data_IF_000266143083
#
_entry.id   IF_000266143083
#
_cell.length_a   1.000
_cell.length_b   1.000
_cell.length_c   1.000
_cell.angle_alpha   90.00
_cell.angle_beta   90.00
_cell.angle_gamma   90.00
#
_symmetry.space_group_name_H-M   'P 1'
#
loop_
_entity.id
_entity.type
_entity.pdbx_description
1 polymer ?
#
# COMPACT_ATOMS: atom_id res chain seq x y z
N UNK A 1 -30.45 20.27 -7.65
CA UNK A 1 -30.17 18.97 -5.76
C UNK A 1 -30.04 17.78 -6.44
N UNK A 2 -28.54 17.28 -6.92
CA UNK A 2 -28.45 15.97 -6.86
C UNK A 2 -28.37 14.90 -5.60
N UNK A 3 -29.54 14.09 -6.25
CA UNK A 3 -29.30 12.88 -4.49
C UNK A 3 -28.25 12.73 -4.63
N UNK A 4 -27.54 12.22 -3.92
CA UNK A 4 -26.45 12.15 -2.93
C UNK A 4 -26.32 10.40 -3.30
N UNK A 5 -25.73 10.34 -4.42
CA UNK A 5 -25.83 8.38 -4.59
C UNK A 5 -24.86 7.94 -3.47
N UNK A 6 -25.43 6.98 -3.54
CA UNK A 6 -24.83 6.34 -2.19
C UNK A 6 -23.45 5.60 -2.95
N UNK A 7 -22.30 5.84 -2.95
CA UNK A 7 -20.94 5.48 -3.41
C UNK A 7 -20.79 4.24 -3.13
N UNK A 8 -21.80 3.06 -3.52
CA UNK A 8 -20.92 1.47 -2.67
C UNK A 8 -20.21 1.58 -3.71
N UNK A 9 -19.27 0.44 -3.16
CA UNK A 9 -18.11 -0.23 -3.60
C UNK A 9 -18.21 -1.86 -3.77
N UNK A 10 -18.18 -2.02 -5.22
CA UNK A 10 -18.54 -3.07 -5.42
C UNK A 10 -17.98 -4.46 -5.21
N UNK A 11 -16.82 -4.49 -4.78
CA UNK A 11 -15.50 -4.94 -4.66
C UNK A 11 -15.90 -6.72 -4.45
N UNK A 12 -16.90 -6.99 -3.36
CA UNK A 12 -17.09 -8.62 -3.40
C UNK A 12 -18.01 -8.57 -4.41
N UNK A 13 -19.04 -7.95 -5.39
CA UNK A 13 -19.93 -7.95 -6.52
C UNK A 13 -18.37 -8.54 -7.80
N UNK A 14 -17.39 -8.02 -7.67
CA UNK A 14 -16.44 -8.04 -8.77
C UNK A 14 -15.52 -9.19 -8.72
N UNK A 15 -15.33 -9.36 -7.30
CA UNK A 15 -14.70 -10.76 -6.69
C UNK A 15 -15.96 -11.95 -6.91
N UNK A 16 -16.66 -12.19 -6.45
CA UNK A 16 -17.79 -13.14 -6.90
C UNK A 16 -17.71 -13.30 -8.60
N UNK A 17 -17.76 -12.09 -9.37
CA UNK A 17 -17.92 -12.55 -10.83
C UNK A 17 -16.77 -12.88 -11.05
N UNK A 18 -15.55 -12.42 -11.27
CA UNK A 18 -14.39 -13.23 -11.03
C UNK A 18 -14.11 -14.68 -10.98
N UNK A 19 -14.36 -14.78 -9.86
CA UNK A 19 -13.85 -16.27 -9.30
C UNK A 19 -15.31 -17.24 -9.56
N UNK A 20 -16.47 -16.79 -10.52
CA UNK A 20 -17.63 -17.78 -11.15
C UNK A 20 -17.24 -17.65 -12.34
N UNK A 21 -16.37 -16.63 -13.21
CA UNK A 21 -15.78 -17.07 -14.20
C UNK A 21 -14.67 -17.95 -14.24
N UNK A 22 -13.54 -17.76 -13.74
CA UNK A 22 -12.84 -18.97 -13.14
C UNK A 22 -13.25 -20.02 -12.76
N UNK A 23 -14.41 -20.56 -11.86
CA UNK A 23 -15.29 -22.16 -12.26
C UNK A 23 -15.98 -22.32 -12.97
N UNK A 24 -16.51 -21.39 -14.09
CA UNK A 24 -17.32 -22.03 -15.42
C UNK A 24 -15.95 -22.35 -16.61
N UNK A 25 -14.47 -21.85 -16.41
CA UNK A 25 -13.57 -22.23 -17.62
C UNK A 25 -12.71 -23.66 -16.86
N UNK A 26 -12.58 -23.43 -15.57
CA UNK A 26 -11.99 -25.03 -14.66
C UNK A 26 -12.10 -24.52 -13.51
N UNK A 27 -13.50 -25.44 -12.85
CA UNK A 27 -14.10 -25.80 -11.25
C UNK A 27 -12.54 -25.84 -11.03
N UNK A 28 -12.04 -27.05 -10.88
CA UNK A 28 -10.41 -27.88 -10.27
C UNK A 28 -9.84 -26.52 -9.85
N UNK A 29 -9.21 -26.06 -10.79
CA UNK A 29 -7.98 -25.30 -10.81
C UNK A 29 -9.02 -23.96 -9.64
N UNK A 30 -10.49 -23.60 -10.06
CA UNK A 30 -10.58 -22.52 -9.30
C UNK A 30 -11.10 -22.63 -7.74
N UNK A 31 -10.83 -23.68 -7.52
CA UNK A 31 -11.41 -24.37 -6.27
C UNK A 31 -10.00 -24.44 -5.44
N UNK A 32 -8.70 -25.24 -6.19
CA UNK A 32 -7.33 -24.77 -5.43
C UNK A 32 -6.71 -24.08 -5.31
N UNK A 33 -6.62 -22.38 -6.57
CA UNK A 33 -6.62 -20.92 -6.05
C UNK A 33 -7.28 -20.67 -5.04
N UNK A 34 -8.38 -21.09 -4.40
CA UNK A 34 -9.73 -20.38 -3.44
C UNK A 34 -9.24 -20.96 -2.15
N UNK A 35 -8.69 -22.16 -2.38
CA UNK A 35 -8.32 -23.03 -1.12
C UNK A 35 -6.51 -22.80 -1.00
N UNK A 36 -5.93 -22.12 -2.02
CA UNK A 36 -3.99 -21.72 -1.53
C UNK A 36 -4.48 -20.10 -1.13
N UNK A 37 -5.46 -19.54 -1.24
CA UNK A 37 -5.55 -18.31 -0.55
C UNK A 37 -4.87 -17.94 -0.02
N UNK A 38 -4.29 -17.04 0.87
CA UNK A 38 -3.48 -17.05 1.87
C UNK A 38 -4.37 -16.46 3.23
N UNK A 39 -4.43 -17.07 4.55
CA UNK A 39 -5.43 -16.79 5.26
C UNK A 39 -4.79 -14.88 5.47
N UNK A 40 -5.51 -14.32 6.78
CA UNK A 40 -5.25 -13.44 7.62
C UNK A 40 -4.02 -13.66 8.20
N UNK A 41 -3.61 -14.94 8.86
CA UNK A 41 -3.02 -14.43 9.68
C UNK A 41 -1.00 -14.85 8.70
N UNK A 42 -1.58 -15.13 7.47
CA UNK A 42 0.22 -15.74 6.49
C UNK A 42 0.05 -14.53 6.11
N UNK A 43 -0.97 -13.77 5.72
CA UNK A 43 -0.74 -11.99 5.29
C UNK A 43 -0.32 -11.08 6.68
N UNK A 44 -0.55 -11.56 7.34
CA UNK A 44 0.15 -10.29 8.46
C UNK A 44 1.62 -10.48 8.37
N UNK A 45 1.91 -11.77 8.65
CA UNK A 45 3.30 -12.22 8.81
C UNK A 45 4.23 -12.34 7.76
N UNK A 46 3.82 -12.15 5.95
CA UNK A 46 4.34 -11.54 5.07
C UNK A 46 4.63 -10.25 4.54
N UNK A 47 3.57 -9.09 5.43
CA UNK A 47 3.79 -8.08 5.86
C UNK A 47 4.58 -7.93 6.91
N UNK A 48 4.31 -8.59 8.12
CA UNK A 48 5.74 -8.20 8.90
C UNK A 48 7.42 -8.31 7.97
N UNK A 49 7.24 -9.24 7.64
CA UNK A 49 8.47 -10.02 6.93
C UNK A 49 8.54 -8.66 5.49
N UNK A 50 8.16 -8.12 5.17
CA UNK A 50 8.15 -7.08 4.48
C UNK A 50 8.75 -5.74 5.22
N UNK A 51 8.15 -5.37 6.08
CA UNK A 51 8.22 -4.13 6.96
C UNK A 51 10.01 -4.35 7.96
N UNK A 52 10.14 -5.43 7.93
CA UNK A 52 11.59 -6.04 8.20
C UNK A 52 12.84 -5.97 7.38
N UNK A 53 12.34 -5.81 5.87
CA UNK A 53 13.00 -5.92 5.08
C UNK A 53 13.34 -4.47 4.46
N UNK A 54 12.34 -3.30 4.75
CA UNK A 54 12.36 -1.85 4.65
C UNK A 54 13.36 -1.56 5.50
N UNK A 55 13.43 -1.66 6.64
CA UNK A 55 14.46 -1.47 7.80
C UNK A 55 15.47 -1.64 7.53
N UNK A 56 16.19 -2.58 6.89
CA UNK A 56 17.24 -3.45 6.13
C UNK A 56 17.70 -2.71 5.19
N UNK A 57 17.10 -2.92 4.35
CA UNK A 57 17.00 -1.79 2.87
C UNK A 57 17.77 -0.49 3.07
N UNK A 58 16.60 0.53 3.98
CA UNK A 58 17.30 1.70 4.59
C UNK A 58 18.66 2.26 5.00
N UNK A 59 18.29 1.04 6.16
CA UNK A 59 20.01 1.04 6.73
C UNK A 59 21.64 0.81 5.41
N UNK A 60 21.00 -0.04 4.85
CA UNK A 60 21.65 -0.90 3.30
C UNK A 60 22.62 0.57 2.58
N UNK A 61 20.98 1.22 2.12
CA UNK A 61 21.40 2.74 1.20
C UNK A 61 21.42 3.64 1.80
N UNK A 62 21.88 4.15 3.03
CA UNK A 62 20.84 5.44 3.71
C UNK A 62 22.02 6.16 3.10
N UNK A 63 22.77 6.65 2.28
CA UNK A 63 23.84 7.87 1.70
C UNK A 63 22.97 7.98 0.33
N UNK A 64 22.05 6.53 0.23
CA UNK A 64 22.09 7.18 -1.71
C UNK A 64 19.98 6.99 -1.29
N UNK A 65 19.66 7.22 -0.06
CA UNK A 65 18.38 7.77 -0.03
C UNK A 65 17.64 8.64 0.17
N UNK A 66 16.71 9.07 -0.61
CA UNK A 66 16.10 10.74 -0.44
C UNK A 66 15.36 10.88 0.11
N UNK A 67 14.81 11.65 1.45
CA UNK A 67 13.26 12.01 2.09
C UNK A 67 12.86 12.42 0.92
N UNK A 68 11.75 11.17 0.69
CA UNK A 68 10.24 11.86 -0.12
C UNK A 68 9.24 13.09 0.43
N UNK A 69 8.67 12.86 1.88
CA UNK A 69 7.74 12.61 2.63
C UNK A 69 7.80 12.56 3.83
N UNK A 70 7.46 13.49 4.72
CA UNK A 70 6.67 13.25 5.96
C UNK A 70 5.28 13.20 6.10
N UNK A 71 4.52 12.59 6.78
CA UNK A 71 3.00 12.80 6.67
C UNK A 71 2.81 12.53 8.51
N UNK A 72 1.28 12.85 8.83
CA UNK A 72 0.95 12.88 10.01
C UNK A 72 -0.91 12.43 9.67
N UNK A 73 -1.13 11.10 9.75
CA UNK A 73 -2.51 10.72 9.22
C UNK A 73 -3.20 9.99 10.13
N UNK A 74 -4.39 10.58 10.08
CA UNK A 74 -5.63 9.91 11.35
C UNK A 74 -6.29 8.91 10.59
N UNK A 75 -5.76 7.69 11.01
CA UNK A 75 -6.54 6.39 10.09
C UNK A 75 -7.67 5.93 10.82
N UNK A 76 -8.75 5.91 10.55
CA UNK A 76 -9.95 4.94 10.56
C UNK A 76 -10.41 3.78 9.44
N UNK A 77 -10.30 2.64 10.33
CA UNK A 77 -10.23 1.32 8.88
C UNK A 77 -8.78 1.31 8.28
N UNK A 78 -8.89 2.05 6.83
CA UNK A 78 -8.34 1.03 5.93
C UNK A 78 -8.25 2.33 4.53
N UNK A 79 -6.99 3.06 4.36
CA UNK A 79 -7.10 3.45 3.36
C UNK A 79 -5.84 3.35 2.61
N UNK A 80 -5.58 3.86 1.48
CA UNK A 80 -4.38 4.38 0.17
C UNK A 80 -4.04 5.72 0.33
N UNK A 81 -3.01 5.68 1.21
CA UNK A 81 -2.19 6.70 0.58
C UNK A 81 -1.33 6.72 -0.88
N UNK A 82 -1.77 7.59 -1.73
CA UNK A 82 -1.49 7.32 -3.31
C UNK A 82 -0.54 9.00 -3.71
N UNK A 83 0.91 8.71 -4.23
CA UNK A 83 1.99 9.47 -4.19
C UNK A 83 2.64 9.86 -5.62
N UNK A 84 1.93 10.86 -6.12
CA UNK A 84 2.77 11.25 -7.74
C UNK A 84 3.49 12.40 -7.57
N UNK A 85 4.82 12.16 -8.44
CA UNK A 85 5.22 13.60 -8.50
C UNK A 85 5.55 13.99 -6.99
N UNK A 86 5.33 15.55 -6.66
CA UNK A 86 4.58 15.75 -5.73
C UNK A 86 3.12 16.52 -4.94
N UNK A 87 2.29 15.25 -4.88
CA UNK A 87 1.08 15.29 -5.29
C UNK A 87 0.75 14.36 -4.64
N UNK A 88 -0.60 14.04 -3.90
CA UNK A 88 -1.12 13.01 -2.45
C UNK A 88 -2.37 12.99 -3.09
N UNK A 89 -3.09 11.96 -2.50
CA UNK A 89 -4.26 11.51 -2.38
C UNK A 89 -4.94 10.37 -1.63
N UNK A 90 -6.02 11.11 -0.71
CA UNK A 90 -6.00 9.77 0.28
C UNK A 90 -7.30 8.66 -0.79
N UNK A 91 -7.28 7.80 -0.70
CA UNK A 91 -8.31 6.75 -1.11
C UNK A 91 -9.16 5.96 0.02
N UNK A 92 -10.19 5.89 0.58
CA UNK A 92 -10.85 5.10 1.43
C UNK A 92 -11.39 4.18 0.71
N UNK A 93 -10.81 2.68 1.34
CA UNK A 93 -11.81 1.14 1.41
C UNK A 93 -12.82 0.80 2.39
N UNK A 94 -12.29 1.53 3.51
CA UNK A 94 -12.93 0.63 4.52
C UNK A 94 -13.09 1.96 5.72
N UNK A 95 -14.47 1.87 6.07
CA UNK A 95 -15.02 2.42 7.44
C UNK A 95 -14.64 4.34 7.31
N UNK A 96 -14.10 4.93 7.88
CA UNK A 96 -14.12 6.60 8.28
C UNK A 96 -13.20 6.67 7.22
N UNK A 97 -13.18 7.78 6.33
CA UNK A 97 -11.95 8.31 5.55
C UNK A 97 -10.87 8.79 6.08
N UNK A 98 -9.29 8.57 5.93
CA UNK A 98 -8.42 8.98 6.57
C UNK A 98 -7.94 10.52 6.50
N UNK A 99 -8.09 11.08 7.47
CA UNK A 99 -7.60 12.57 7.65
C UNK A 99 -6.24 12.93 7.66
N UNK A 100 -5.57 13.37 6.76
CA UNK A 100 -4.22 13.86 7.03
C UNK A 100 -3.95 15.49 7.86
N UNK A 101 -3.81 15.47 9.13
CA UNK A 101 -2.78 16.14 9.81
C UNK A 101 -1.95 17.03 9.26
N UNK A 102 -0.75 16.55 9.12
CA UNK A 102 0.24 16.93 8.29
C UNK A 102 0.66 16.83 7.22
N UNK A 103 1.43 17.21 6.16
CA UNK A 103 2.12 16.75 5.28
C UNK A 103 3.09 17.29 4.53
N UNK A 104 4.27 17.09 4.18
CA UNK A 104 5.05 17.85 3.76
C UNK A 104 6.32 16.98 2.85
N UNK A 105 6.04 17.74 1.64
CA UNK A 105 6.95 17.20 0.80
C UNK A 105 8.60 17.56 1.14
N UNK A 106 9.60 16.68 0.73
CA UNK A 106 11.24 17.50 0.61
C UNK A 106 11.77 16.85 -0.69
N UNK A 107 11.08 16.30 -1.54
CA UNK A 107 11.92 16.12 -2.81
C UNK A 107 10.23 15.09 -3.57
N UNK A 108 10.48 15.75 -4.99
CA UNK A 108 9.45 14.92 -6.16
C UNK A 108 9.66 13.87 -5.94
N UNK A 109 8.73 12.84 -6.39
CA UNK A 109 8.77 11.33 -7.23
C UNK A 109 8.94 11.36 -8.18
N UNK A 110 10.46 10.95 -8.96
CA UNK A 110 10.94 11.12 -10.39
C UNK A 110 9.73 10.21 -10.83
N UNK A 111 9.75 10.36 -12.14
CA UNK A 111 9.33 9.73 -13.28
C UNK A 111 10.02 8.99 -14.22
N UNK A 112 10.60 7.78 -13.35
CA UNK A 112 11.20 6.43 -13.43
C UNK A 112 10.85 5.79 -12.46
N UNK A 113 11.68 4.24 -11.98
CA UNK A 113 11.14 3.29 -11.66
C UNK A 113 12.29 3.53 -10.34
N UNK A 114 12.02 4.01 -9.49
CA UNK A 114 12.55 3.92 -7.96
C UNK A 114 12.29 2.63 -6.87
N UNK A 115 12.71 2.49 -5.92
CA UNK A 115 12.45 2.20 -4.48
C UNK A 115 11.92 2.94 -3.42
N UNK A 116 10.40 2.64 -3.49
CA UNK A 116 9.95 3.49 -2.41
C UNK A 116 9.91 2.62 -1.16
N UNK A 117 10.25 3.39 0.49
CA UNK A 117 10.65 2.38 1.23
C UNK A 117 10.10 3.31 2.66
N UNK A 118 8.83 3.15 3.18
CA UNK A 118 8.21 4.03 4.48
C UNK A 118 8.90 3.38 5.81
N UNK A 119 9.34 5.02 6.34
CA UNK A 119 10.00 4.12 7.62
C UNK A 119 8.42 4.69 8.61
N UNK A 120 8.71 4.00 9.31
CA UNK A 120 7.54 3.96 10.31
C UNK A 120 8.10 4.54 11.57
N UNK A 121 7.44 5.73 11.94
CA UNK A 121 7.97 6.85 13.62
C UNK A 121 7.23 6.42 14.26
N UNK A 122 5.48 6.52 14.21
CA UNK A 122 4.75 6.30 15.07
C UNK A 122 3.33 5.57 13.92
N UNK A 123 2.89 4.00 14.27
CA UNK A 123 2.01 3.50 14.13
C UNK A 123 1.36 2.65 15.15
N UNK A 124 0.22 2.35 15.13
CA UNK A 124 -0.87 0.67 15.41
C UNK A 124 0.81 -0.69 14.90
N UNK A 125 0.44 -1.62 15.46
CA UNK A 125 1.27 -2.76 14.84
C UNK A 125 1.26 -2.95 13.51
N UNK A 126 0.08 -2.68 12.72
CA UNK A 126 0.32 -2.94 11.02
C UNK A 126 0.54 -1.70 11.14
N UNK A 127 2.25 -1.59 10.59
CA UNK A 127 2.73 -0.43 9.84
C UNK A 127 2.36 -0.23 8.38
N UNK A 128 2.45 1.52 8.25
CA UNK A 128 2.11 1.62 6.49
C UNK A 128 3.29 0.48 6.06
N UNK A 129 2.57 0.21 4.57
CA UNK A 129 4.11 -0.85 3.87
C UNK A 129 3.51 -0.79 1.89
N UNK A 130 4.36 -0.71 1.27
CA UNK A 130 4.00 0.02 -0.06
C UNK A 130 3.09 -1.15 -0.51
N UNK A 131 1.90 -1.20 -1.37
CA UNK A 131 1.17 -1.49 -2.34
C UNK A 131 1.59 -2.08 -3.51
N UNK A 132 1.93 -0.66 -4.12
CA UNK A 132 2.81 -0.65 -5.69
C UNK A 132 3.82 0.30 -5.48
N UNK A 133 4.88 0.23 -6.08
CA UNK A 133 6.30 0.89 -6.43
C UNK A 133 5.87 1.54 -7.45
N UNK A 134 6.60 2.65 -8.32
CA UNK A 134 6.59 3.47 -9.17
C UNK A 134 7.02 2.99 -10.24
N UNK A 135 6.16 2.64 -11.83
CA UNK A 135 6.68 1.99 -12.61
C UNK A 135 5.78 2.80 -13.76
N UNK A 136 6.16 2.27 -15.23
CA UNK A 136 6.10 2.87 -15.97
C UNK A 136 4.31 2.34 -16.16
N UNK A 137 3.78 1.74 -15.85
CA UNK A 137 2.82 1.12 -15.72
C UNK A 137 1.54 2.17 -14.61
N UNK A 138 1.81 2.27 -14.23
CA UNK A 138 1.05 3.00 -12.92
C UNK A 138 1.79 5.10 -13.14
N UNK A 139 1.90 5.29 -13.98
CA UNK A 139 2.80 6.54 -14.24
C UNK A 139 3.60 6.99 -12.96
N UNK A 140 4.43 6.04 -12.51
CA UNK A 140 5.68 5.95 -11.58
C UNK A 140 4.84 6.88 -10.16
N UNK A 141 4.10 6.24 -9.76
CA UNK A 141 2.58 6.35 -8.78
C UNK A 141 3.36 4.95 -7.24
N UNK A 142 3.70 5.72 -6.09
CA UNK A 142 3.67 5.11 -5.07
C UNK A 142 2.46 4.80 -4.38
N UNK A 143 1.98 3.72 -4.22
CA UNK A 143 0.61 2.93 -3.51
C UNK A 143 0.84 2.88 -2.46
N UNK A 144 0.35 3.53 -0.96
CA UNK A 144 1.01 2.70 0.10
C UNK A 144 -0.32 2.91 0.97
N UNK A 145 -0.28 1.64 1.67
CA UNK A 145 -1.53 1.08 2.15
C UNK A 145 -1.35 1.62 3.84
N UNK A 146 -2.87 1.78 4.50
CA UNK A 146 -2.17 2.22 5.84
C UNK A 146 -4.20 1.42 6.72
N UNK A 147 -3.50 0.66 7.46
CA UNK A 147 -4.62 -0.03 7.97
C UNK A 147 -4.61 0.22 9.67
N UNK A 148 -5.59 0.74 10.17
CA UNK A 148 -5.77 1.01 11.65
C UNK A 148 -5.66 -0.31 12.38
N UNK A 149 -5.07 -1.40 12.92
CA UNK A 149 -5.76 -2.34 13.71
C UNK A 149 -5.06 -2.56 14.82
N UNK A 150 -5.90 -2.89 16.01
CA UNK A 150 -7.28 -3.38 16.04
C UNK A 150 -8.42 -3.28 15.46
N UNK A 151 -8.35 -1.56 14.98
CA UNK A 151 -9.47 -0.92 14.77
C UNK A 151 -9.72 0.02 15.77
N UNK A 152 -9.92 1.57 15.42
CA UNK A 152 -10.01 2.38 16.28
C UNK A 152 -9.63 3.80 15.35
N UNK A 153 -9.84 4.85 16.30
CA UNK A 153 -8.84 6.12 14.66
C UNK A 153 -7.72 6.27 15.70
N UNK A 154 -7.07 5.78 14.99
CA UNK A 154 -5.19 5.88 15.29
C UNK A 154 -5.07 6.97 14.65
N UNK A 155 -3.47 7.45 15.47
CA UNK A 155 -2.81 8.76 14.52
C UNK A 155 -1.50 7.63 13.91
N UNK A 156 -1.55 7.53 12.39
CA UNK A 156 -0.12 7.24 12.27
C UNK A 156 0.61 8.35 11.65
N UNK A 157 2.34 8.54 12.37
CA UNK A 157 3.13 9.01 11.69
C UNK A 157 3.97 8.41 10.83
N UNK A 158 4.66 9.07 9.62
CA UNK A 158 5.66 8.02 8.73
C UNK A 158 6.20 9.05 7.56
N UNK A 159 7.46 8.46 7.31
CA UNK A 159 8.37 9.09 6.45
C UNK A 159 8.35 7.92 5.04
N UNK A 160 8.41 8.50 4.07
CA UNK A 160 8.48 8.26 3.01
C UNK A 160 9.84 8.22 2.02
N UNK A 161 10.66 7.26 2.02
CA UNK A 161 12.20 7.69 1.31
C UNK A 161 12.48 6.97 -0.31
N UNK A 162 12.82 6.93 -1.40
CA UNK A 162 13.43 6.82 -2.19
C UNK A 162 14.65 6.03 -2.34
N UNK A 163 15.00 5.38 -2.57
CA UNK A 163 16.41 4.94 -3.78
C UNK A 163 16.31 4.87 -4.91
N UNK A 164 17.14 5.79 -5.65
CA UNK A 164 17.47 5.92 -6.98
C UNK A 164 17.41 4.44 -7.82
N UNK A 165 17.02 3.45 -6.91
CA UNK A 165 17.12 2.00 -7.88
C UNK A 165 16.07 1.54 -8.22
N UNK A 166 15.83 0.49 -9.32
CA UNK A 166 14.11 -0.42 -9.19
C UNK A 166 14.71 -1.45 -8.17
N UNK A 167 13.11 -1.76 -7.09
CA UNK A 167 12.85 -2.70 -6.44
C UNK A 167 13.57 -4.25 -6.73
N UNK A 168 13.83 -4.70 -7.96
CA UNK A 168 14.58 -5.60 -8.44
C UNK A 168 15.97 -5.52 -8.09
N UNK A 169 16.71 -4.31 -8.28
CA UNK A 169 18.08 -4.03 -8.10
C UNK A 169 18.25 -3.72 -6.73
N UNK A 170 18.17 -3.28 -5.40
CA UNK A 170 18.03 -3.58 -4.59
C UNK A 170 17.46 -4.84 -3.61
N UNK A 171 16.71 -5.90 -4.49
CA UNK A 171 16.48 -7.08 -4.06
C UNK A 171 14.67 -6.69 -3.47
N UNK A 172 14.11 -5.91 -3.93
CA UNK A 172 13.07 -6.13 -2.82
C UNK A 172 12.13 -6.62 -3.84
N UNK A 173 11.36 -7.61 -3.39
CA UNK A 173 9.84 -8.27 -4.08
C UNK A 173 8.86 -7.90 -3.63
N UNK A 174 7.84 -7.49 -3.89
CA UNK A 174 6.25 -7.44 -3.38
C UNK A 174 5.50 -8.46 -3.61
N UNK A 175 5.64 -9.07 -2.42
CA UNK A 175 4.76 -10.68 -2.28
C UNK A 175 3.26 -11.01 -2.65
N UNK A 176 2.62 -9.89 -2.63
CA UNK A 176 1.46 -9.51 -3.44
C UNK A 176 1.45 -9.47 -4.64
N UNK A 177 2.49 -8.70 -5.36
CA UNK A 177 2.61 -8.57 -6.97
C UNK A 177 3.17 -9.89 -7.61
N UNK A 178 2.25 -10.86 -8.45
CA UNK A 178 2.59 -12.30 -9.12
C UNK A 178 2.63 -12.03 -10.47
#
# INVERSE_FOLDING_TARGET
MATPGFGYKLFGIDLLITNAGLAIEDLENAENILLSAPTAEQLENTITIQQKQYNSLLEKHKDETVKLLHIEVKVDGRDLLIVNDDKHRIQNLRYDGAHVQKLKFFAKLPKEEVTVIPLDIHSRPMHPFILEQPNAQNDYTVTVYMYDKPGADGIMEFELYYIPKSPKEVGLNLPWKK
#
